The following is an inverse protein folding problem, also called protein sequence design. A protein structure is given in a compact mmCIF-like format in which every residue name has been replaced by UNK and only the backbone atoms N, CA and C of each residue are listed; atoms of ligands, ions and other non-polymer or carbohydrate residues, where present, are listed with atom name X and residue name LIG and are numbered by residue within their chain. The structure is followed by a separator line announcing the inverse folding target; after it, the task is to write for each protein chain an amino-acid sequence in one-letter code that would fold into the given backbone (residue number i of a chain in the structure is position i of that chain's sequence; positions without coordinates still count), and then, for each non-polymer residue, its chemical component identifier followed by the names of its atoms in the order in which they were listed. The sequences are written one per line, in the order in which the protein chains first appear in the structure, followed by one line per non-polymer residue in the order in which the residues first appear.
data_IF_569938162119
#
_entry.id   IF_569938162119
#
_cell.length_a   1.000
_cell.length_b   1.000
_cell.length_c   1.000
_cell.angle_alpha   90.00
_cell.angle_beta   90.00
_cell.angle_gamma   90.00
#
_symmetry.space_group_name_H-M   'P 1'
#
loop_
_entity.id
_entity.type
_entity.pdbx_description
1 polymer ?
#
# COMPACT_ATOMS: atom_id res chain seq x y z
N UNK A 1 9.12 -11.38 18.80
CA UNK A 1 8.94 -9.61 18.61
C UNK A 1 7.67 -9.53 17.87
N UNK A 2 7.06 -8.47 19.16
CA UNK A 2 5.50 -8.12 18.80
C UNK A 2 5.41 -6.79 18.38
N UNK A 3 6.46 -6.22 17.75
CA UNK A 3 6.96 -4.41 17.99
C UNK A 3 5.67 -3.66 16.46
N UNK A 4 4.98 -4.77 16.13
CA UNK A 4 4.19 -4.01 14.91
C UNK A 4 2.88 -3.00 15.26
N UNK A 5 2.10 -3.67 16.10
CA UNK A 5 1.35 -2.92 16.39
C UNK A 5 2.39 -1.60 17.35
N UNK A 6 2.94 -1.49 18.04
CA UNK A 6 2.94 -0.49 18.60
C UNK A 6 4.02 0.21 17.65
N UNK A 7 4.40 -0.15 16.70
CA UNK A 7 5.10 0.62 15.66
C UNK A 7 3.90 1.75 14.95
N UNK A 8 2.94 0.91 14.59
CA UNK A 8 1.94 1.14 13.72
C UNK A 8 1.00 2.24 14.46
N UNK A 9 1.04 2.11 16.39
CA UNK A 9 0.49 3.08 17.18
C UNK A 9 1.41 4.00 17.19
N UNK A 10 3.03 4.06 17.31
CA UNK A 10 3.68 5.38 17.44
C UNK A 10 4.11 5.74 16.20
N UNK A 11 3.65 5.67 14.87
CA UNK A 11 3.71 6.96 13.65
C UNK A 11 2.50 7.47 13.84
N UNK A 12 1.37 7.17 14.66
CA UNK A 12 0.41 7.79 14.53
C UNK A 12 0.17 9.51 14.99
N UNK A 13 -0.35 10.06 14.50
CA UNK A 13 -0.19 11.29 14.44
C UNK A 13 -2.02 12.15 15.01
N UNK A 14 -2.71 12.32 13.68
CA UNK A 14 -4.11 12.52 13.91
C UNK A 14 -5.13 11.22 13.67
N UNK A 15 -4.72 10.58 13.20
CA UNK A 15 -5.00 9.21 12.96
C UNK A 15 -5.80 8.99 13.86
N UNK A 16 -7.07 8.29 13.80
CA UNK A 16 -7.88 7.54 14.87
C UNK A 16 -8.17 6.00 15.05
N UNK A 17 -7.18 5.65 13.89
CA UNK A 17 -6.58 4.08 14.62
C UNK A 17 -5.20 4.06 13.95
N UNK A 18 -4.88 2.90 14.46
CA UNK A 18 -3.76 2.26 13.69
C UNK A 18 -3.61 1.53 12.13
N UNK A 19 -3.18 1.44 11.56
CA UNK A 19 -2.86 1.02 9.63
C UNK A 19 -2.18 0.47 9.69
N UNK A 20 -2.22 -1.36 9.71
CA UNK A 20 -1.25 -2.08 9.29
C UNK A 20 -2.17 -3.15 8.60
N UNK A 21 -1.55 -4.47 8.11
CA UNK A 21 -1.72 -5.05 7.38
C UNK A 21 -0.27 -5.93 7.25
N UNK A 22 -0.71 -7.38 7.13
CA UNK A 22 0.70 -8.31 6.74
C UNK A 22 -0.43 -9.17 5.72
N UNK A 23 0.48 -10.13 4.71
CA UNK A 23 0.27 -10.96 3.95
C UNK A 23 0.80 -12.61 3.63
N UNK A 24 0.64 -13.26 3.62
CA UNK A 24 1.85 -14.32 3.13
C UNK A 24 1.39 -14.81 1.56
N UNK A 25 2.40 -15.32 0.95
CA UNK A 25 2.39 -15.25 -0.38
C UNK A 25 3.34 -16.79 -0.22
N UNK A 26 2.16 -17.58 -1.03
CA UNK A 26 2.83 -19.00 -1.66
C UNK A 26 3.07 -18.87 -3.05
N UNK A 27 4.30 -19.39 -3.43
CA UNK A 27 4.47 -19.22 -4.99
C UNK A 27 5.74 -20.42 -5.20
N UNK A 28 5.52 -20.34 -6.73
CA UNK A 28 6.14 -21.55 -7.07
C UNK A 28 7.59 -21.36 -6.47
N UNK A 29 8.48 -20.06 -5.90
CA UNK A 29 9.88 -19.57 -5.51
C UNK A 29 9.66 -19.45 -4.11
N UNK A 30 8.70 -20.60 -3.77
CA UNK A 30 9.23 -19.83 -2.58
C UNK A 30 7.71 -19.29 -1.32
N UNK A 31 7.40 -19.43 -0.29
CA UNK A 31 6.49 -18.73 0.98
C UNK A 31 7.17 -17.51 1.42
N UNK A 32 7.10 -16.59 0.96
CA UNK A 32 7.44 -15.38 1.82
C UNK A 32 6.85 -14.41 2.60
N UNK A 33 6.53 -13.61 3.55
CA UNK A 33 5.18 -12.74 3.70
C UNK A 33 5.85 -11.16 3.59
N UNK A 34 4.89 -10.45 3.36
CA UNK A 34 4.92 -8.80 3.18
C UNK A 34 4.38 -8.41 4.61
N UNK A 35 4.78 -7.02 5.21
CA UNK A 35 3.83 -6.91 6.21
C UNK A 35 4.65 -5.15 6.34
N UNK A 36 3.21 -4.82 6.71
CA UNK A 36 3.46 -3.01 6.38
C UNK A 36 2.76 -2.15 7.55
N UNK A 37 3.03 -1.31 7.66
CA UNK A 37 2.05 -0.14 8.56
C UNK A 37 2.19 0.97 7.79
N UNK A 38 0.98 1.92 8.13
CA UNK A 38 1.15 3.52 7.34
C UNK A 38 0.46 4.38 8.35
N UNK A 39 0.22 5.15 8.56
CA UNK A 39 -0.36 6.46 8.94
C UNK A 39 -0.67 7.77 7.95
N UNK A 40 -1.71 8.55 8.16
CA UNK A 40 -2.18 9.52 7.21
C UNK A 40 -3.67 9.29 7.40
N UNK A 41 -4.02 10.86 7.58
CA UNK A 41 -5.84 11.11 7.72
C UNK A 41 -5.73 12.61 7.28
N UNK A 42 -4.99 13.52 7.38
CA UNK A 42 -5.28 14.57 6.73
C UNK A 42 -4.02 15.39 6.06
N UNK A 43 -4.20 16.84 5.20
CA UNK A 43 -3.25 16.79 4.00
C UNK A 43 -3.09 15.76 3.38
N UNK A 44 -3.72 15.03 2.63
CA UNK A 44 -3.67 13.95 1.55
C UNK A 44 -4.46 14.12 0.27
N UNK A 45 -3.63 14.47 -1.08
CA UNK A 45 -3.74 14.70 -2.03
C UNK A 45 -2.85 14.01 -3.12
N UNK A 46 -3.22 13.49 -4.23
CA UNK A 46 -2.24 12.70 -5.54
C UNK A 46 -1.13 13.12 -5.63
N UNK A 47 -0.22 12.66 -5.66
CA UNK A 47 1.38 12.66 -5.84
C UNK A 47 1.78 13.27 -4.53
N UNK A 48 1.34 13.77 -3.84
CA UNK A 48 2.04 14.41 -2.24
C UNK A 48 0.94 14.65 -1.13
N UNK A 49 1.05 13.81 0.06
CA UNK A 49 0.19 14.29 0.97
C UNK A 49 1.27 13.74 1.88
N UNK A 50 0.84 14.15 3.58
CA UNK A 50 1.27 13.50 4.71
C UNK A 50 1.18 12.19 5.36
N UNK A 51 1.81 11.92 4.36
CA UNK A 51 1.42 9.87 4.94
C UNK A 51 3.23 9.62 4.80
N UNK A 52 3.29 8.48 5.76
CA UNK A 52 4.05 7.85 6.17
C UNK A 52 3.68 6.22 6.03
N UNK A 53 4.13 5.22 5.34
CA UNK A 53 4.09 3.73 4.68
C UNK A 53 5.43 3.07 5.01
N UNK A 54 5.91 2.00 5.58
CA UNK A 54 7.05 1.14 6.30
C UNK A 54 6.62 -0.14 5.86
N UNK A 55 6.82 -0.52 5.10
CA UNK A 55 6.72 -1.76 4.07
C UNK A 55 7.98 -2.68 4.16
N UNK A 56 7.62 -3.97 5.05
CA UNK A 56 9.38 -4.93 5.23
C UNK A 56 8.54 -6.35 4.35
N UNK A 57 9.49 -6.68 4.17
CA UNK A 57 9.48 -8.45 3.72
C UNK A 57 10.86 -9.04 3.80
N UNK A 58 10.25 -10.81 4.32
CA UNK A 58 11.22 -11.43 4.02
C UNK A 58 11.68 -12.03 3.06
N UNK A 59 11.23 -11.68 1.74
CA UNK A 59 11.42 -12.40 0.50
C UNK A 59 12.90 -11.69 0.40
N UNK A 60 13.17 -12.76 -0.77
CA UNK A 60 14.53 -12.83 -1.22
C UNK A 60 14.31 -11.94 -2.45
N UNK A 61 14.49 -10.48 -2.92
CA UNK A 61 13.79 -9.75 -4.52
C UNK A 61 15.27 -9.21 -4.92
N UNK A 62 15.21 -8.62 -6.12
CA UNK A 62 16.42 -8.05 -7.01
C UNK A 62 15.86 -6.85 -7.00
N UNK A 63 16.97 -5.98 -6.09
CA UNK A 63 16.68 -4.27 -5.53
C UNK A 63 15.96 -3.44 -7.00
N UNK A 64 16.08 -3.24 -8.30
CA UNK A 64 16.09 -2.64 -8.95
C UNK A 64 14.28 -3.15 -9.84
N UNK A 65 14.47 -4.40 -9.07
CA UNK A 65 12.51 -5.05 -9.60
C UNK A 65 11.89 -4.38 -8.20
N UNK A 66 12.42 -4.75 -6.97
CA UNK A 66 11.87 -4.22 -5.70
C UNK A 66 11.30 -2.93 -6.08
N UNK A 67 12.17 -1.88 -6.28
CA UNK A 67 12.31 -0.36 -6.94
C UNK A 67 10.61 -0.03 -7.53
N UNK A 68 11.12 -0.75 -8.57
CA UNK A 68 9.93 -0.58 -9.74
C UNK A 68 8.35 -0.94 -9.40
N UNK A 69 8.25 -2.20 -9.23
CA UNK A 69 7.32 -2.81 -8.09
C UNK A 69 7.13 -2.16 -7.17
N UNK A 70 7.80 -1.23 -6.08
CA UNK A 70 7.65 -0.02 -5.12
C UNK A 70 6.49 1.19 -6.04
N UNK A 71 7.31 1.66 -6.82
CA UNK A 71 6.39 2.98 -7.51
C UNK A 71 5.36 2.23 -8.21
N UNK A 72 5.19 1.38 -8.83
CA UNK A 72 3.64 1.09 -9.62
C UNK A 72 2.57 0.72 -8.52
N UNK A 73 3.28 -0.01 -7.37
CA UNK A 73 2.70 -0.09 -6.51
C UNK A 73 1.57 0.82 -6.15
N UNK A 74 2.67 2.33 -5.72
CA UNK A 74 2.02 3.20 -5.57
C UNK A 74 1.35 4.23 -6.11
N UNK A 75 1.43 4.24 -7.27
CA UNK A 75 1.10 4.83 -8.48
C UNK A 75 -0.26 4.21 -8.64
N UNK A 76 -0.59 3.11 -8.37
CA UNK A 76 -1.96 2.55 -8.81
C UNK A 76 -2.98 2.35 -7.16
N UNK A 77 -2.32 3.19 -6.09
CA UNK A 77 -3.03 2.77 -4.87
C UNK A 77 -2.79 4.69 -3.93
N UNK A 78 -1.77 4.39 -3.38
CA UNK A 78 -1.53 5.77 -2.26
C UNK A 78 -1.66 7.52 -3.28
N UNK A 79 -1.34 7.25 -4.49
CA UNK A 79 -1.12 8.24 -5.32
C UNK A 79 -2.53 8.32 -6.14
N UNK A 80 -3.69 7.46 -5.72
CA UNK A 80 -5.10 7.67 -6.41
C UNK A 80 -6.00 8.12 -4.91
N UNK A 81 -5.31 8.45 -3.83
CA UNK A 81 -6.14 9.04 -2.86
C UNK A 81 -6.08 10.32 -2.48
N UNK A 82 -7.37 10.95 -2.02
CA UNK A 82 -7.59 12.85 -1.72
C UNK A 82 -8.37 12.22 -0.72
N UNK A 83 -7.80 13.58 0.52
CA UNK A 83 -8.81 13.65 1.69
C UNK A 83 -9.54 14.80 1.67
N UNK A 84 -8.43 15.63 1.60
CA UNK A 84 -9.04 17.54 1.32
C UNK A 84 -8.29 18.08 0.43
N UNK A 85 -7.65 17.55 -0.63
CA UNK A 85 -7.25 18.41 -1.61
C UNK A 85 -5.48 18.83 -1.45
N UNK A 86 -5.16 19.07 0.09
CA UNK A 86 -4.09 19.24 0.06
C UNK A 86 -2.66 18.39 -0.12
N UNK A 87 -1.93 19.09 -0.75
CA UNK A 87 -0.35 17.97 -1.21
C UNK A 87 0.42 18.43 0.43
N UNK A 88 1.23 17.27 0.41
CA UNK A 88 2.22 17.83 1.77
C UNK A 88 3.74 16.91 0.89
N UNK A 89 4.45 18.15 1.48
CA UNK A 89 6.07 17.83 0.64
C UNK A 89 6.58 16.29 1.55
N UNK A 90 5.87 15.77 2.43
CA UNK A 90 6.55 14.63 3.30
C UNK A 90 6.36 13.16 3.47
N UNK A 91 5.63 13.00 2.15
CA UNK A 91 5.17 11.44 1.55
C UNK A 91 6.19 10.74 1.66
N UNK A 92 6.31 9.79 1.96
CA UNK A 92 6.95 8.38 1.77
C UNK A 92 6.79 7.08 2.40
N UNK A 93 7.10 6.62 1.29
CA UNK A 93 7.13 4.56 1.16
C UNK A 93 7.95 4.27 1.31
N UNK A 94 8.58 4.15 2.04
CA UNK A 94 9.42 2.89 2.43
C UNK A 94 9.42 1.14 1.98
N UNK A 95 10.01 0.48 1.14
CA UNK A 95 10.25 -0.96 1.01
C UNK A 95 11.36 -1.44 1.60
N UNK A 96 11.42 -2.62 2.59
CA UNK A 96 12.90 -3.23 2.83
C UNK A 96 12.80 -4.62 2.34
N UNK A 97 13.73 -4.88 1.88
CA UNK A 97 13.67 -6.53 2.18
C UNK A 97 15.09 -7.40 2.29
N UNK A 98 14.80 -8.29 3.44
CA UNK A 98 16.28 -9.20 4.21
C UNK A 98 16.35 -10.41 3.72
N UNK A 99 15.89 -11.08 2.79
CA UNK A 99 15.62 -12.17 1.75
C UNK A 99 15.83 -13.70 2.94
N UNK A 100 15.51 -13.50 4.08
CA UNK A 100 15.29 -14.44 5.11
C UNK A 100 14.77 -15.63 4.92
N UNK A 101 13.15 -15.44 4.09
CA UNK A 101 12.43 -16.18 3.69
C UNK A 101 12.87 -17.58 2.77
N UNK A 102 14.43 -17.19 2.24
CA UNK A 102 15.43 -18.07 1.61
C UNK A 102 14.48 -18.78 0.19
N UNK A 103 13.94 -18.22 -0.26
CA UNK A 103 12.79 -17.97 -1.65
C UNK A 103 13.93 -17.91 -2.75
N UNK A 104 13.63 -18.85 -3.74
CA UNK A 104 14.21 -18.03 -5.03
C UNK A 104 14.43 -16.54 -5.35
N UNK A 105 15.27 -15.96 -5.64
CA UNK A 105 15.51 -15.19 -6.31
C UNK A 105 14.25 -14.33 -7.13
N UNK A 106 13.37 -13.52 -6.67
CA UNK A 106 12.69 -12.81 -7.56
C UNK A 106 12.96 -11.39 -8.13
N UNK A 107 12.46 -11.87 -9.36
CA UNK A 107 12.87 -10.38 -10.37
C UNK A 107 12.39 -10.14 -11.62
N UNK A 108 12.21 -8.89 -11.95
CA UNK A 108 11.13 -8.61 -13.04
C UNK A 108 10.55 -9.67 -13.75
N UNK A 109 11.14 -10.87 -14.52
CA UNK A 109 10.70 -11.83 -14.67
C UNK A 109 10.06 -12.69 -14.13
N UNK A 110 9.67 -12.78 -13.45
CA UNK A 110 9.08 -13.87 -12.14
C UNK A 110 8.23 -13.52 -10.97
N UNK A 111 8.00 -12.66 -11.12
CA UNK A 111 7.78 -11.53 -9.73
C UNK A 111 6.22 -11.04 -9.75
N UNK A 112 5.33 -11.79 -10.71
CA UNK A 112 3.72 -11.23 -10.91
C UNK A 112 3.34 -11.25 -9.43
N UNK A 113 3.55 -12.73 -8.84
CA UNK A 113 3.08 -12.63 -7.50
C UNK A 113 3.19 -11.89 -6.51
N UNK A 114 4.87 -11.50 -6.06
CA UNK A 114 4.97 -10.91 -5.07
C UNK A 114 4.42 -9.36 -5.85
N UNK A 115 4.04 -8.57 -6.76
CA UNK A 115 3.84 -6.92 -7.03
C UNK A 115 2.82 -7.64 -6.81
N UNK A 116 1.13 -8.20 -7.18
CA UNK A 116 -0.04 -8.87 -6.94
C UNK A 116 -0.24 -8.69 -5.36
N UNK A 117 0.70 -9.18 -4.69
CA UNK A 117 0.57 -9.13 -3.16
C UNK A 117 0.83 -7.24 -2.50
N UNK A 118 1.96 -7.18 -2.99
CA UNK A 118 2.25 -5.65 -2.85
C UNK A 118 1.33 -4.54 -2.81
N UNK A 119 1.07 -4.67 -4.20
CA UNK A 119 0.03 -3.79 -4.56
C UNK A 119 -1.59 -4.32 -3.60
N UNK A 120 -1.68 -5.28 -3.37
CA UNK A 120 -2.85 -5.63 -2.12
C UNK A 120 -2.78 -5.08 -0.81
N UNK A 121 -1.59 -4.86 -0.46
CA UNK A 121 -1.09 -4.51 0.98
C UNK A 121 -1.09 -2.81 0.67
N UNK A 122 -0.29 -2.03 -0.40
CA UNK A 122 -0.98 -1.06 -0.17
C UNK A 122 -2.05 -0.51 -0.68
N UNK A 123 -3.10 -1.08 -1.23
CA UNK A 123 -4.02 -0.62 -1.34
C UNK A 123 -5.21 -0.93 -0.57
N UNK A 124 -4.98 -1.77 0.49
CA UNK A 124 -5.61 -1.69 1.91
C UNK A 124 -5.29 -0.57 2.71
N UNK A 125 -3.71 0.03 2.68
CA UNK A 125 -3.29 0.83 3.46
C UNK A 125 -4.41 1.75 2.85
N UNK A 126 -3.58 2.74 1.94
CA UNK A 126 -3.99 3.42 0.50
C UNK A 126 -6.26 4.02 1.25
N UNK A 127 -6.66 2.90 1.45
CA UNK A 127 -8.35 2.49 1.77
C UNK A 127 -8.08 3.18 3.58
N UNK A 128 -7.66 2.76 3.88
CA UNK A 128 -7.55 2.81 5.04
C UNK A 128 -7.07 4.56 5.93
N UNK A 129 -6.21 4.93 5.12
CA UNK A 129 -5.89 6.18 5.03
C UNK A 129 -7.08 7.13 4.52
N UNK A 130 -7.83 6.65 3.46
CA UNK A 130 -9.28 7.59 3.18
C UNK A 130 -10.20 7.31 4.07
N UNK A 131 -10.71 6.17 4.60
CA UNK A 131 -11.28 6.12 5.44
C UNK A 131 -11.14 6.74 6.91
N UNK A 132 -10.18 7.07 7.23
CA UNK A 132 -9.52 7.84 8.21
C UNK A 132 -9.45 9.26 8.01
N UNK A 133 -10.00 9.71 6.58
CA UNK A 133 -9.37 11.24 6.50
C UNK A 133 -10.51 12.12 7.43
N UNK A 134 -9.67 13.35 7.76
CA UNK A 134 -9.78 14.20 9.02
C UNK A 134 -11.57 14.61 8.79
N UNK A 135 -12.80 14.89 9.41
CA UNK A 135 -13.84 15.20 9.18
C UNK A 135 -14.41 14.43 8.15
N UNK A 136 -13.95 13.06 8.00
CA UNK A 136 -14.36 12.48 6.85
C UNK A 136 -15.77 11.57 7.43
N UNK A 137 -16.90 11.48 6.75
CA UNK A 137 -18.12 10.64 6.88
C UNK A 137 -18.54 9.55 6.03
N UNK A 138 -18.11 9.68 4.82
CA UNK A 138 -17.81 8.79 4.05
C UNK A 138 -16.61 8.76 3.44
N UNK A 139 -16.82 7.26 2.50
CA UNK A 139 -15.65 7.09 1.74
C UNK A 139 -16.37 6.83 0.58
N UNK A 140 -16.08 7.46 -0.78
CA UNK A 140 -16.17 7.46 -1.82
C UNK A 140 -15.13 6.66 -3.05
N UNK A 141 -15.47 5.50 -3.48
CA UNK A 141 -14.55 4.51 -4.00
C UNK A 141 -15.30 5.03 -5.77
N UNK A 142 -14.29 5.72 -6.71
CA UNK A 142 -14.91 5.95 -7.74
C UNK A 142 -14.11 4.70 -8.82
N UNK A 143 -14.36 3.81 -9.44
CA UNK A 143 -13.90 2.90 -9.91
C UNK A 143 -14.44 3.13 -11.71
N UNK A 144 -13.34 3.39 -12.83
CA UNK A 144 -13.33 3.46 -14.43
C UNK A 144 -13.51 2.10 -15.07
N UNK A 145 -14.41 1.36 -15.49
CA UNK A 145 -14.42 0.73 -16.32
C UNK A 145 -15.63 0.15 -17.12
N UNK A 146 -15.53 -0.34 -18.04
CA UNK A 146 -16.74 -0.79 -18.93
C UNK A 146 -17.84 -1.15 -18.16
N UNK A 147 -19.13 -0.82 -18.00
CA UNK A 147 -20.28 -0.77 -17.52
C UNK A 147 -21.09 -2.04 -17.17
N UNK A 148 -20.34 -3.32 -17.97
CA UNK A 148 -21.07 -4.54 -18.63
C UNK A 148 -20.29 -5.76 -18.23
N UNK A 149 -19.36 -5.81 -16.84
CA UNK A 149 -18.69 -6.60 -16.57
C UNK A 149 -19.12 -6.91 -15.10
N UNK A 150 -19.49 -8.32 -15.65
CA UNK A 150 -19.78 -9.07 -14.25
C UNK A 150 -18.56 -10.14 -13.79
N UNK A 151 -17.34 -9.71 -14.26
CA UNK A 151 -16.30 -10.12 -13.39
C UNK A 151 -15.21 -9.01 -13.63
N UNK A 152 -14.81 -9.20 -11.82
CA UNK A 152 -13.92 -7.94 -11.73
C UNK A 152 -12.10 -8.92 -12.59
N UNK A 153 -12.20 -8.23 -13.63
CA UNK A 153 -10.63 -7.67 -13.72
C UNK A 153 -9.64 -6.44 -12.98
N UNK A 154 -8.71 -6.79 -12.72
CA UNK A 154 -7.78 -6.12 -12.36
C UNK A 154 -7.12 -5.02 -13.32
N UNK A 155 -8.30 -3.65 -13.24
CA UNK A 155 -7.40 -2.70 -13.92
C UNK A 155 -8.87 -1.30 -13.01
N UNK A 156 -8.50 -1.08 -11.72
CA UNK A 156 -9.23 -0.17 -11.12
C UNK A 156 -8.52 1.41 -11.05
N UNK A 157 -8.87 2.12 -11.52
CA UNK A 157 -7.87 3.45 -11.12
C UNK A 157 -9.57 3.94 -10.34
N UNK A 158 -8.98 3.37 -8.99
CA UNK A 158 -10.17 4.11 -7.81
C UNK A 158 -9.67 5.22 -7.52
N UNK A 159 -10.42 6.62 -7.94
CA UNK A 159 -9.86 7.67 -6.79
C UNK A 159 -10.76 7.47 -5.76
N UNK A 160 -10.16 7.60 -4.56
CA UNK A 160 -10.75 7.35 -3.08
C UNK A 160 -11.00 9.15 -2.81
N UNK A 161 -12.25 9.82 -3.05
CA UNK A 161 -12.27 11.05 -2.57
C UNK A 161 -13.53 11.08 -1.50
N UNK A 162 -12.66 11.28 -0.17
CA UNK A 162 -13.30 11.72 0.64
C UNK A 162 -14.54 12.52 1.20
N UNK A 163 -15.86 12.71 1.48
CA UNK A 163 -16.59 14.02 1.41
C UNK A 163 -17.20 13.86 2.89
#
# INVERSE_FOLDING_TARGET
PDGGESAARAIMTTDTRAKEMAVSVSSPLGSYTIGAAAKGSGMIHPDMGTMLCFITTDANVEGEFLQSALSRAADNTFNMVSVDGDTSPSDTVLLSSNGRANNELITGKNGAEFEQALTAVCTRLATSIAADGEGATKLLEVSSGPVNAVTLPVNRAAVVVVV
#
